data_IF_263833534637
#
_entry.id   IF_263833534637
#
_cell.length_a   1.000
_cell.length_b   1.000
_cell.length_c   1.000
_cell.angle_alpha   90.00
_cell.angle_beta   90.00
_cell.angle_gamma   90.00
#
_symmetry.space_group_name_H-M   'P 1'
#
loop_
_entity.id
_entity.type
_entity.pdbx_description
1 polymer ?
#
# COMPACT_ATOMS: atom_id res chain seq x y z
N UNK A 1 6.09 -22.29 -9.08
CA UNK A 1 5.35 -21.36 -8.52
C UNK A 1 6.19 -19.58 -8.59
N UNK A 2 5.26 -18.79 -9.02
CA UNK A 2 5.72 -17.25 -9.49
C UNK A 2 5.96 -16.75 -8.00
N UNK A 3 7.29 -16.81 -7.42
CA UNK A 3 7.39 -15.76 -6.06
C UNK A 3 6.38 -14.90 -6.05
N UNK A 4 6.72 -14.44 -4.93
CA UNK A 4 5.42 -13.20 -4.17
C UNK A 4 6.20 -11.85 -4.68
N UNK A 5 5.38 -10.60 -4.98
CA UNK A 5 6.45 -9.50 -4.90
C UNK A 5 7.46 -9.17 -4.13
N UNK A 6 6.72 -9.60 -2.67
CA UNK A 6 7.01 -9.37 -1.19
C UNK A 6 8.46 -10.75 -1.35
N UNK A 7 8.85 -11.61 -1.81
CA UNK A 7 9.85 -12.99 -1.81
C UNK A 7 10.70 -11.98 -2.40
N UNK A 8 10.41 -11.75 -3.71
CA UNK A 8 11.42 -11.38 -4.91
C UNK A 8 12.35 -9.48 -4.30
N UNK A 9 11.41 -9.19 -3.39
CA UNK A 9 11.99 -8.14 -2.93
C UNK A 9 12.65 -8.01 -1.54
N UNK A 10 12.55 -9.47 -0.44
CA UNK A 10 13.41 -9.87 0.08
C UNK A 10 14.80 -10.58 -0.40
N UNK A 11 14.36 -11.11 -1.71
CA UNK A 11 16.05 -11.62 -2.26
C UNK A 11 16.81 -10.81 -2.79
N UNK A 12 15.99 -9.53 -3.48
CA UNK A 12 17.09 -8.70 -3.69
C UNK A 12 17.40 -7.83 -2.48
N UNK A 13 16.76 -7.34 -1.31
CA UNK A 13 17.75 -6.80 -0.18
C UNK A 13 18.66 -7.94 0.43
N UNK A 14 18.96 -8.93 0.37
CA UNK A 14 19.65 -10.08 0.10
C UNK A 14 20.95 -10.17 -0.65
N UNK A 15 20.60 -10.26 -2.09
CA UNK A 15 21.56 -9.92 -2.88
C UNK A 15 22.37 -8.79 -3.28
N UNK A 16 21.51 -7.60 -2.86
CA UNK A 16 22.28 -6.31 -2.94
C UNK A 16 22.01 -5.17 -1.81
N UNK A 17 22.33 -5.67 -0.60
CA UNK A 17 22.05 -5.08 0.60
C UNK A 17 22.76 -3.49 0.61
N UNK A 18 23.58 -2.92 -0.15
CA UNK A 18 23.71 -1.70 -0.43
C UNK A 18 22.61 -0.74 -1.30
N UNK A 19 22.21 -0.78 -2.51
CA UNK A 19 21.26 -0.75 -3.05
C UNK A 19 19.72 -0.98 -2.47
N UNK A 20 19.69 -1.94 -1.50
CA UNK A 20 18.26 -2.02 -1.02
C UNK A 20 18.21 -1.10 0.16
N UNK A 21 19.26 -0.52 1.09
CA UNK A 21 19.61 0.76 1.66
C UNK A 21 18.99 1.52 1.07
N UNK A 22 19.25 2.67 -0.17
CA UNK A 22 19.34 3.16 -0.92
C UNK A 22 17.83 3.42 -1.19
N UNK A 23 17.46 2.30 -1.67
CA UNK A 23 15.95 2.32 -2.10
C UNK A 23 14.88 2.05 -1.17
N UNK A 24 15.29 1.97 0.62
CA UNK A 24 14.21 1.96 1.39
C UNK A 24 14.57 3.61 1.66
N UNK A 25 15.51 4.29 1.83
CA UNK A 25 15.66 5.64 2.62
C UNK A 25 14.61 6.56 1.43
N UNK A 26 15.20 5.72 0.02
CA UNK A 26 13.96 6.61 -0.98
C UNK A 26 12.85 6.32 -1.39
N UNK A 27 11.92 5.51 0.02
CA UNK A 27 10.53 5.00 0.18
C UNK A 27 10.16 5.82 1.22
N UNK A 28 11.34 5.88 2.25
CA UNK A 28 10.96 6.24 3.69
C UNK A 28 10.69 7.90 3.44
N UNK A 29 11.46 8.57 2.68
CA UNK A 29 11.52 9.73 2.42
C UNK A 29 10.23 10.71 1.38
N UNK A 30 9.75 9.30 0.52
CA UNK A 30 8.80 9.60 -0.64
C UNK A 30 7.28 9.71 0.19
N UNK A 31 7.55 8.02 1.62
CA UNK A 31 5.90 8.04 2.25
C UNK A 31 6.35 9.61 3.27
N UNK A 32 7.14 9.42 3.92
CA UNK A 32 7.06 10.95 4.89
C UNK A 32 6.51 11.89 4.03
N UNK A 33 6.98 12.44 2.66
CA UNK A 33 6.51 13.63 1.79
C UNK A 33 5.03 13.32 1.71
N UNK A 34 4.72 12.58 1.41
CA UNK A 34 3.07 11.95 0.92
C UNK A 34 2.51 12.33 2.13
N UNK A 35 2.42 11.88 3.66
CA UNK A 35 2.02 11.77 4.48
C UNK A 35 2.02 13.20 5.04
N UNK A 36 3.29 13.85 4.90
CA UNK A 36 3.50 15.58 5.33
C UNK A 36 2.42 16.25 4.14
N UNK A 37 2.56 16.02 3.15
CA UNK A 37 1.57 16.69 1.97
C UNK A 37 -0.04 16.51 2.62
N UNK A 38 -0.40 15.22 2.96
CA UNK A 38 -1.73 14.98 3.54
C UNK A 38 -2.39 15.84 4.51
N UNK A 39 -1.12 15.86 5.49
CA UNK A 39 -1.61 16.68 6.75
C UNK A 39 -2.06 18.47 6.04
N UNK A 40 -1.38 19.17 5.13
CA UNK A 40 -1.15 20.24 5.08
C UNK A 40 -2.15 20.55 4.25
N UNK A 41 -2.69 19.93 3.06
CA UNK A 41 -3.06 19.79 1.79
C UNK A 41 -5.00 19.60 2.26
N UNK A 42 -5.14 18.55 2.59
CA UNK A 42 -6.54 18.62 4.06
C UNK A 42 -7.03 18.91 5.30
N UNK A 43 -5.93 20.03 5.58
CA UNK A 43 -6.08 20.57 7.22
C UNK A 43 -6.73 19.85 7.71
N UNK A 44 -6.15 18.30 8.01
CA UNK A 44 -6.68 17.76 9.37
C UNK A 44 -6.10 17.94 10.63
N UNK A 45 -5.36 18.89 10.48
CA UNK A 45 -4.93 19.51 11.80
C UNK A 45 -5.29 21.12 11.65
N UNK A 46 -5.95 21.61 12.86
CA UNK A 46 -6.26 23.69 12.34
C UNK A 46 -4.65 24.21 12.53
N UNK A 47 -4.11 23.17 13.12
CA UNK A 47 -2.67 24.50 12.70
C UNK A 47 -1.97 23.40 11.69
N UNK A 48 -1.07 23.81 10.07
CA UNK A 48 -0.44 23.39 9.03
C UNK A 48 1.04 23.22 9.45
N UNK A 49 0.90 22.25 10.96
CA UNK A 49 2.20 21.61 11.20
C UNK A 49 2.61 20.44 10.49
N UNK A 50 3.79 20.25 9.95
CA UNK A 50 4.39 19.58 9.36
C UNK A 50 5.06 18.97 10.01
N UNK A 51 4.63 18.16 11.59
CA UNK A 51 4.82 17.39 12.48
C UNK A 51 5.25 16.07 11.98
N UNK A 52 4.25 15.64 11.29
CA UNK A 52 4.09 13.67 10.86
C UNK A 52 5.28 13.45 10.00
N UNK A 53 5.89 14.79 9.74
CA UNK A 53 7.27 14.22 8.51
C UNK A 53 8.23 13.63 9.54
N UNK A 54 8.56 14.41 10.70
CA UNK A 54 9.78 13.91 11.60
C UNK A 54 9.37 12.78 12.20
N UNK A 55 7.96 12.73 12.35
CA UNK A 55 7.37 11.88 14.45
C UNK A 55 7.35 10.34 12.76
N UNK A 56 7.02 10.37 11.25
CA UNK A 56 6.68 9.35 10.76
C UNK A 56 9.05 8.88 10.56
N UNK A 57 9.47 9.34 10.53
CA UNK A 57 10.91 9.46 10.14
C UNK A 57 11.51 8.97 11.71
N UNK A 58 11.04 9.18 12.88
CA UNK A 58 11.48 8.93 13.93
C UNK A 58 11.18 7.09 14.32
N UNK A 59 9.79 7.29 13.86
CA UNK A 59 9.33 5.97 13.83
C UNK A 59 9.83 4.62 12.80
N UNK A 60 10.58 5.31 11.89
CA UNK A 60 10.57 4.05 11.05
C UNK A 60 12.03 3.84 10.82
N UNK A 61 13.16 4.92 11.36
CA UNK A 61 14.12 4.66 11.70
C UNK A 61 14.16 3.75 13.02
N UNK A 62 13.38 3.34 13.82
CA UNK A 62 13.46 2.33 15.11
C UNK A 62 12.83 1.41 14.37
N UNK A 63 12.03 0.76 12.96
CA UNK A 63 11.49 -0.17 12.70
C UNK A 63 12.18 -0.63 11.60
N UNK A 64 13.81 0.04 11.39
CA UNK A 64 14.53 -0.35 10.60
C UNK A 64 15.70 -1.06 10.75
N UNK A 65 15.23 -1.66 11.60
CA UNK A 65 16.38 -2.43 13.05
C UNK A 65 15.76 -4.19 12.48
N UNK A 66 14.70 -4.22 12.01
CA UNK A 66 13.94 -5.88 11.17
C UNK A 66 14.73 -6.83 10.15
N UNK A 67 14.43 -7.65 9.86
CA UNK A 67 15.10 -8.19 8.85
C UNK A 67 14.47 -7.83 7.63
N UNK A 68 13.54 -7.72 7.24
CA UNK A 68 12.98 -7.22 6.30
C UNK A 68 12.22 -6.07 6.03
N UNK A 69 13.33 -4.85 5.45
CA UNK A 69 12.95 -3.72 6.11
C UNK A 69 12.40 -3.05 4.80
N UNK A 70 12.96 -3.76 3.76
CA UNK A 70 12.66 -3.40 2.09
C UNK A 70 10.76 -3.43 1.71
N UNK A 71 10.36 -4.71 2.23
CA UNK A 71 9.04 -4.96 2.11
C UNK A 71 8.49 -4.46 3.49
N UNK A 72 8.83 -4.12 4.69
CA UNK A 72 8.04 -2.89 5.49
C UNK A 72 7.60 -1.60 5.16
N UNK A 73 8.99 -0.83 4.70
CA UNK A 73 9.04 0.74 3.45
C UNK A 73 7.82 0.49 2.23
N UNK A 74 8.27 -0.41 1.13
CA UNK A 74 6.96 -0.83 0.15
C UNK A 74 5.66 -0.86 0.53
N UNK A 75 5.32 -1.32 1.64
CA UNK A 75 4.20 -1.40 2.30
C UNK A 75 3.53 -0.56 2.52
N UNK A 76 4.61 0.24 3.67
CA UNK A 76 3.80 1.42 4.05
C UNK A 76 3.38 2.85 2.89
N UNK A 77 4.75 2.44 2.07
CA UNK A 77 4.45 3.50 0.59
C UNK A 77 3.22 2.64 0.18
N UNK A 78 2.82 2.10 0.00
CA UNK A 78 1.32 1.63 -0.70
C UNK A 78 0.32 2.21 0.29
N UNK A 79 0.33 2.15 1.39
CA UNK A 79 -1.08 2.43 2.65
C UNK A 79 -0.62 3.86 2.63
N UNK A 80 -0.07 5.23 2.68
CA UNK A 80 0.12 6.18 2.43
C UNK A 80 -0.10 6.89 1.32
N UNK A 81 -0.20 6.02 -0.11
CA UNK A 81 -0.84 6.14 -1.24
C UNK A 81 -2.07 5.98 -1.65
N UNK A 82 -2.57 4.92 -0.43
CA UNK A 82 -4.25 4.27 -0.47
C UNK A 82 -4.63 5.31 0.41
N UNK A 83 -4.07 5.75 1.39
CA UNK A 83 -5.00 7.05 2.16
C UNK A 83 -4.79 8.49 1.56
N UNK A 84 -3.76 8.62 0.58
CA UNK A 84 -3.67 9.87 -0.23
C UNK A 84 -5.05 9.70 -1.01
N UNK A 85 -5.30 8.69 -2.36
CA UNK A 85 -6.51 8.59 -2.51
C UNK A 85 -7.71 8.53 -2.12
N UNK A 86 -7.96 7.90 -0.86
CA UNK A 86 -9.19 8.01 -0.29
C UNK A 86 -9.04 9.38 0.39
N UNK A 87 -8.78 10.24 0.98
CA UNK A 87 -8.60 11.55 1.06
C UNK A 87 -8.82 12.43 0.28
N UNK A 88 -8.20 12.14 -1.13
CA UNK A 88 -8.87 12.84 -1.96
C UNK A 88 -10.10 12.93 -2.92
N UNK A 89 -10.34 11.09 -2.97
CA UNK A 89 -12.26 10.91 -2.87
C UNK A 89 -13.23 11.23 -2.08
N UNK A 90 -12.54 11.66 -0.55
CA UNK A 90 -13.72 12.28 -0.24
C UNK A 90 -13.77 13.92 -0.16
N UNK A 91 -12.86 14.59 -0.15
CA UNK A 91 -12.86 15.78 -0.78
C UNK A 91 -13.69 16.01 -1.68
N UNK A 92 -13.34 15.34 -3.30
CA UNK A 92 -14.05 15.81 -4.22
C UNK A 92 -14.93 15.17 -4.83
N UNK A 93 -15.81 14.70 -3.86
CA UNK A 93 -17.40 14.41 -4.20
C UNK A 93 -17.53 12.82 -5.02
N UNK A 94 -16.87 12.92 -6.72
CA UNK A 94 -16.80 12.18 -7.57
C UNK A 94 -15.27 11.59 -7.29
N UNK A 95 -14.90 10.44 -7.28
CA UNK A 95 -13.87 10.10 -7.76
C UNK A 95 -13.21 8.92 -7.53
N UNK A 96 -15.02 8.01 -8.41
CA UNK A 96 -14.00 6.41 -8.75
C UNK A 96 -12.81 6.18 -9.34
N UNK A 97 -11.92 7.03 -9.81
CA UNK A 97 -10.62 6.79 -10.55
C UNK A 97 -9.86 6.64 -8.80
N UNK A 98 -9.81 7.80 -8.08
CA UNK A 98 -9.36 7.30 -6.65
C UNK A 98 -9.56 6.33 -5.76
N UNK A 99 -10.89 6.27 -5.67
CA UNK A 99 -11.27 4.78 -5.26
C UNK A 99 -10.31 3.86 -5.39
N UNK A 100 -10.78 3.40 -6.82
CA UNK A 100 -10.41 2.04 -7.43
C UNK A 100 -8.32 2.56 -7.88
N UNK A 101 -7.71 3.50 -7.33
CA UNK A 101 -6.39 3.45 -6.96
C UNK A 101 -6.13 3.01 -5.52
N UNK A 102 -7.01 3.63 -4.74
CA UNK A 102 -6.96 2.93 -3.37
C UNK A 102 -6.64 1.72 -3.01
N UNK A 103 -7.86 1.24 -3.13
CA UNK A 103 -8.49 -0.04 -3.09
C UNK A 103 -7.36 -1.17 -4.22
N UNK A 104 -6.81 -0.70 -5.35
CA UNK A 104 -5.96 -1.39 -5.61
C UNK A 104 -4.54 -1.22 -5.12
N UNK A 105 -3.84 -0.18 -4.24
CA UNK A 105 -3.00 -0.37 -3.16
C UNK A 105 -3.16 -0.76 -2.44
N UNK A 106 -4.10 -0.97 -1.67
CA UNK A 106 -4.60 -2.18 -0.38
C UNK A 106 -4.66 -3.57 -0.67
N UNK A 107 -5.31 -3.93 -2.17
CA UNK A 107 -4.91 -4.98 -2.93
C UNK A 107 -3.77 -5.85 -2.89
N UNK A 108 -2.63 -5.09 -3.26
CA UNK A 108 -0.86 -4.96 -3.30
C UNK A 108 -0.66 -5.09 -1.78
N UNK A 109 -1.07 -4.80 -0.93
CA UNK A 109 0.11 -5.49 0.50
C UNK A 109 0.19 -6.13 1.03
N UNK A 110 -0.94 -7.66 0.69
CA UNK A 110 -0.66 -8.94 1.42
C UNK A 110 0.33 -9.58 0.55
N UNK A 111 0.49 -8.83 -0.77
CA UNK A 111 1.13 -9.90 -2.16
C UNK A 111 2.89 -8.98 -1.52
N UNK A 112 2.75 -7.86 -0.96
CA UNK A 112 4.00 -7.07 -1.15
C UNK A 112 4.64 -7.83 0.91
N UNK A 113 4.01 -7.52 1.64
CA UNK A 113 3.91 -7.99 3.08
C UNK A 113 2.45 -8.52 3.56
N UNK A 114 2.71 -9.83 3.74
CA UNK A 114 1.93 -11.15 4.60
C UNK A 114 0.98 -10.84 6.09
N UNK A 115 2.21 -10.28 6.51
CA UNK A 115 1.63 -9.62 7.90
C UNK A 115 1.00 -7.82 7.68
N UNK A 116 0.67 -7.49 6.42
CA UNK A 116 -0.01 -6.35 6.34
C UNK A 116 -1.45 -7.71 5.61
N UNK A 117 -1.64 -7.98 5.90
CA UNK A 117 -2.98 -8.69 5.43
C UNK A 117 -4.56 -7.90 6.15
N UNK A 118 -3.74 -7.98 7.52
CA UNK A 118 -5.25 -7.62 8.85
C UNK A 118 -5.86 -6.15 7.64
N UNK A 119 -4.81 -5.63 7.17
CA UNK A 119 -4.90 -3.84 6.90
C UNK A 119 -6.18 -3.79 5.79
N UNK A 120 -6.35 -5.34 5.06
CA UNK A 120 -7.82 -5.21 3.91
C UNK A 120 -9.10 -4.87 4.73
N UNK A 121 -8.65 -4.75 5.89
CA UNK A 121 -10.35 -4.65 6.93
C UNK A 121 -10.37 -2.91 6.25
N UNK A 122 -9.30 -2.39 5.90
CA UNK A 122 -8.98 -0.69 6.30
C UNK A 122 -10.34 -0.35 4.44
N UNK A 123 -10.72 -0.96 3.81
CA UNK A 123 -11.28 -1.21 2.48
C UNK A 123 -12.81 -1.15 3.24
N UNK A 124 -13.42 -2.37 3.52
CA UNK A 124 -14.68 -2.34 4.25
C UNK A 124 -15.41 -1.03 5.29
N UNK A 125 -14.09 -0.91 6.05
CA UNK A 125 -14.30 0.59 7.05
C UNK A 125 -14.66 2.29 6.04
N UNK A 126 -13.50 1.59 5.36
CA UNK A 126 -13.68 3.47 4.66
C UNK A 126 -14.68 3.28 3.70
N UNK A 127 -15.43 2.36 3.38
CA UNK A 127 -16.79 2.07 2.35
C UNK A 127 -17.89 2.68 3.45
N UNK A 128 -17.90 2.29 4.54
CA UNK A 128 -18.95 2.29 5.65
C UNK A 128 -18.98 3.79 6.56
N UNK A 129 -17.61 4.28 6.48
CA UNK A 129 -17.23 5.55 7.03
C UNK A 129 -17.64 6.65 6.16
N UNK A 130 -17.28 6.53 4.90
CA UNK A 130 -17.60 7.80 3.81
C UNK A 130 -19.11 7.76 3.39
N UNK A 131 -19.89 6.60 3.85
CA UNK A 131 -21.21 6.11 3.32
C UNK A 131 -21.15 6.45 1.39
N UNK A 132 -20.59 5.20 0.85
CA UNK A 132 -20.07 5.40 -0.31
C UNK A 132 -21.40 4.59 -0.84
N UNK A 133 -21.51 5.12 -2.55
CA UNK A 133 -22.60 4.27 -3.30
C UNK A 133 -22.77 2.98 -3.10
N UNK A 134 -23.65 2.14 -3.72
CA UNK A 134 -23.06 0.86 -4.83
C UNK A 134 -22.17 0.70 -5.67
N UNK A 135 -21.98 1.75 -6.68
CA UNK A 135 -21.08 1.98 -7.23
C UNK A 135 -19.85 1.98 -7.03
N UNK A 136 -19.93 2.75 -6.22
CA UNK A 136 -18.26 3.60 -5.55
C UNK A 136 -17.82 2.09 -5.15
N UNK A 137 -18.63 1.18 -4.43
CA UNK A 137 -18.12 -0.38 -3.26
C UNK A 137 -18.03 -1.23 -4.78
N UNK A 138 -18.55 -1.43 -5.84
CA UNK A 138 -18.68 -2.58 -6.85
C UNK A 138 -16.89 -1.82 -7.62
N UNK A 139 -16.38 -0.91 -7.74
CA UNK A 139 -15.12 -0.02 -8.27
C UNK A 139 -14.00 -0.41 -7.38
N UNK A 140 -14.35 -0.37 -6.04
CA UNK A 140 -13.62 -0.37 -4.70
C UNK A 140 -13.15 -2.34 -4.69
N UNK A 141 -14.31 -3.07 -4.58
CA UNK A 141 -14.07 -4.86 -5.15
C UNK A 141 -13.46 -5.07 -6.01
N UNK A 142 -13.34 -4.19 -7.35
CA UNK A 142 -12.89 -4.57 -8.70
C UNK A 142 -11.38 -4.05 -8.51
N UNK A 143 -11.40 -2.92 -7.68
CA UNK A 143 -9.46 -2.85 -7.58
C UNK A 143 -9.01 -3.68 -6.34
N UNK A 144 -9.49 -4.35 -5.97
CA UNK A 144 -8.72 -5.37 -4.35
C UNK A 144 -8.62 -6.29 -5.56
N UNK A 145 -9.61 -6.61 -5.81
CA UNK A 145 -9.29 -8.01 -6.48
C UNK A 145 -8.79 -7.91 -7.73
N UNK A 146 -8.09 -7.31 -8.68
CA UNK A 146 -7.33 -7.07 -9.36
C UNK A 146 -5.91 -7.43 -9.75
N UNK A 147 -4.58 -7.07 -8.43
CA UNK A 147 -3.60 -7.49 -8.25
C UNK A 147 -3.31 -8.90 -8.01
N UNK A 148 -4.55 -9.75 -7.29
CA UNK A 148 -4.64 -11.20 -7.05
C UNK A 148 -4.54 -11.69 -8.47
N UNK A 149 -6.17 -11.38 -9.36
CA UNK A 149 -6.18 -11.62 -10.49
C UNK A 149 -5.02 -11.80 -11.09
N UNK A 150 -4.40 -10.62 -11.03
CA UNK A 150 -3.22 -10.60 -12.24
C UNK A 150 -2.09 -11.26 -11.76
N UNK A 151 -1.90 -11.53 -10.08
CA UNK A 151 -0.89 -12.95 -9.79
C UNK A 151 -1.41 -13.93 -10.43
N UNK A 152 -2.60 -14.52 -10.24
CA UNK A 152 -2.99 -15.69 -10.60
C UNK A 152 -3.31 -16.26 -12.28
N UNK A 153 -3.51 -14.86 -12.99
CA UNK A 153 -3.08 -14.62 -14.42
C UNK A 153 -1.41 -15.03 -14.70
N UNK A 154 -0.78 -14.52 -14.47
CA UNK A 154 1.02 -14.47 -14.48
C UNK A 154 1.44 -16.18 -14.08
N UNK A 155 0.88 -16.86 -12.76
CA UNK A 155 1.04 -18.05 -12.39
C UNK A 155 0.80 -18.83 -13.46
N UNK A 156 -0.40 -19.03 -14.21
CA UNK A 156 -1.06 -19.68 -14.98
C UNK A 156 -0.65 -19.52 -15.61
N UNK A 157 -0.36 -18.67 -16.47
CA UNK A 157 0.99 -18.49 -17.48
C UNK A 157 2.21 -18.95 -17.50
N UNK A 158 2.97 -19.14 -16.65
CA UNK A 158 4.47 -19.88 -16.15
C UNK A 158 3.75 -21.14 -16.36
N UNK A 159 2.67 -22.20 -16.54
CA UNK A 159 2.18 -23.20 -16.47
C UNK A 159 2.08 -23.60 -14.73
N UNK A 160 2.03 -23.00 -13.68
CA UNK A 160 1.29 -23.17 -12.78
C UNK A 160 -0.30 -23.77 -12.73
N UNK A 161 -0.44 -23.73 -11.23
CA UNK A 161 -2.22 -24.04 -11.29
C UNK A 161 -2.77 -22.52 -10.76
N UNK A 162 -3.90 -22.24 -11.58
CA UNK A 162 -4.73 -20.48 -11.45
C UNK A 162 -4.78 -20.27 -9.86
N UNK A 163 -4.85 -21.18 -9.12
CA UNK A 163 -5.60 -20.61 -7.33
C UNK A 163 -4.54 -20.47 -6.68
N UNK A 164 -3.06 -21.37 -7.04
CA UNK A 164 -1.88 -21.89 -6.12
C UNK A 164 -1.60 -20.14 -5.28
N UNK A 165 -1.36 -19.60 -6.36
CA UNK A 165 -0.72 -18.38 -5.43
C UNK A 165 -1.93 -17.76 -4.25
N UNK A 166 -3.43 -18.29 -4.16
CA UNK A 166 -3.96 -17.81 -3.05
C UNK A 166 -4.21 -19.16 -1.94
N UNK A 167 -3.73 -20.11 -2.45
CA UNK A 167 -3.57 -21.60 -1.54
C UNK A 167 -2.13 -21.77 -0.73
N UNK A 168 -1.52 -20.97 -0.56
CA UNK A 168 -0.46 -20.54 -0.02
C UNK A 168 -0.22 -19.76 0.93
#
# INVERSE_FOLDING_TARGET
AVSSPGELLAEFQEAHPVWARWIAGLLMLFTGMSVGRLTVRYNLYSDGTCLAIPLYGAIACGLAVGGDYLTAFAASALLALATKNFCRSYCNGFGFDAIFRASLYIGLLPLVATAAAPLLVLLPLAVMLFRRTLREVTVAVAGLLLPVLTLCYVNWGAGGGFLAPVAE
#
